data_IF_837439723504
#
_entry.id   IF_837439723504
#
_cell.length_a   1.000
_cell.length_b   1.000
_cell.length_c   1.000
_cell.angle_alpha   90.00
_cell.angle_beta   90.00
_cell.angle_gamma   90.00
#
_symmetry.space_group_name_H-M   'P 1'
#
loop_
_entity.id
_entity.type
_entity.pdbx_description
1 polymer ?
#
# COMPACT_ATOMS: atom_id res chain seq x y z
N UNK A 1 10.46 -8.79 11.75
CA UNK A 1 10.07 -7.79 10.85
C UNK A 1 10.48 -6.77 10.86
N UNK A 2 9.17 -6.10 11.92
CA UNK A 2 9.06 -4.63 12.22
C UNK A 2 10.54 -3.92 12.74
N UNK A 3 11.57 -4.69 13.97
CA UNK A 3 12.32 -3.98 14.44
C UNK A 3 13.70 -3.68 13.35
N UNK A 4 12.97 -3.88 11.60
CA UNK A 4 14.13 -3.90 10.81
C UNK A 4 13.71 -2.26 9.65
N UNK A 5 12.14 -2.72 10.14
CA UNK A 5 11.15 -1.65 9.19
C UNK A 5 11.64 -0.13 10.04
N UNK A 6 11.32 0.10 11.63
CA UNK A 6 11.89 0.79 12.01
C UNK A 6 12.60 1.87 12.14
N UNK A 7 13.98 1.22 11.19
CA UNK A 7 15.13 1.96 11.05
C UNK A 7 15.27 2.06 9.54
N UNK A 8 14.26 2.23 8.96
CA UNK A 8 14.01 3.12 7.77
C UNK A 8 13.73 4.33 7.86
N UNK A 9 13.93 5.58 6.86
CA UNK A 9 13.98 6.73 6.52
C UNK A 9 11.98 7.10 7.31
N UNK A 10 11.72 7.59 7.99
CA UNK A 10 10.14 7.91 8.60
C UNK A 10 9.41 7.99 7.44
N UNK A 11 9.89 8.60 6.53
CA UNK A 11 9.05 9.09 5.14
C UNK A 11 9.37 7.40 4.11
N UNK A 12 8.44 6.28 4.23
CA UNK A 12 8.28 5.92 3.56
C UNK A 12 6.65 5.79 2.63
N UNK A 13 6.72 5.60 1.17
CA UNK A 13 5.43 5.87 0.47
C UNK A 13 5.63 4.89 -0.87
N UNK A 14 4.58 3.73 -0.53
CA UNK A 14 4.31 3.27 -1.65
C UNK A 14 3.17 3.75 -2.57
N UNK A 15 3.01 3.99 -4.01
CA UNK A 15 1.85 4.44 -4.93
C UNK A 15 1.25 3.44 -5.58
N UNK A 16 0.00 3.45 -5.07
CA UNK A 16 -1.07 1.96 -5.89
C UNK A 16 -2.16 2.80 -7.24
N UNK A 17 -2.34 2.14 -7.55
CA UNK A 17 -3.87 1.90 -8.34
C UNK A 17 -4.59 1.00 -7.90
N UNK A 18 -5.70 1.51 -7.87
CA UNK A 18 -6.72 0.56 -8.24
C UNK A 18 -6.35 -0.42 -9.36
N UNK A 19 -6.61 -1.94 -8.68
CA UNK A 19 -6.89 -3.27 -8.93
C UNK A 19 -5.36 -3.57 -9.59
N UNK A 20 -4.36 -2.70 -9.18
CA UNK A 20 -3.36 -3.44 -9.16
C UNK A 20 -2.54 -4.61 -8.92
N UNK A 21 -2.66 -5.79 -9.47
CA UNK A 21 -2.82 -6.97 -8.92
C UNK A 21 -1.35 -7.37 -8.31
N UNK A 22 0.10 -6.87 -8.56
CA UNK A 22 1.10 -6.48 -7.73
C UNK A 22 1.43 -6.27 -6.78
N UNK A 23 0.66 -5.37 -5.82
CA UNK A 23 0.31 -4.71 -4.67
C UNK A 23 -0.02 -5.75 -3.78
N UNK A 24 -0.63 -7.01 -4.18
CA UNK A 24 -1.38 -8.84 -3.82
C UNK A 24 -0.34 -9.05 -3.55
N UNK A 25 1.04 -9.19 -4.04
CA UNK A 25 1.74 -10.59 -3.95
C UNK A 25 2.87 -9.56 -2.94
N UNK A 26 3.41 -10.92 -2.49
CA UNK A 26 3.16 -12.39 -2.64
C UNK A 26 1.84 -11.77 -1.17
N UNK A 27 0.70 -13.08 -1.28
CA UNK A 27 -0.44 -13.00 -0.46
C UNK A 27 -0.24 -13.44 0.89
N UNK A 28 -0.53 -12.66 1.86
CA UNK A 28 -0.68 -12.98 3.58
C UNK A 28 -0.51 -14.38 3.85
N UNK A 29 -1.78 -15.11 2.72
CA UNK A 29 -1.52 -16.86 3.03
C UNK A 29 -0.05 -17.13 2.77
N UNK A 30 0.23 -16.92 1.98
CA UNK A 30 2.22 -17.04 1.48
C UNK A 30 3.49 -16.62 2.44
N UNK A 31 3.54 -16.82 3.92
CA UNK A 31 4.65 -16.22 5.03
C UNK A 31 4.15 -14.91 5.33
N UNK A 32 3.04 -14.62 5.66
CA UNK A 32 2.64 -13.42 5.90
C UNK A 32 3.56 -12.30 5.13
N UNK A 33 3.69 -11.94 4.15
CA UNK A 33 4.13 -10.99 4.09
C UNK A 33 3.07 -9.94 4.16
N UNK A 34 3.50 -8.66 4.62
CA UNK A 34 2.55 -7.22 4.76
C UNK A 34 3.04 -6.17 4.57
N UNK A 35 2.79 -5.09 3.58
CA UNK A 35 3.41 -3.93 3.27
C UNK A 35 3.43 -3.00 4.41
N UNK A 36 4.57 -2.15 5.09
CA UNK A 36 4.74 -1.43 6.01
C UNK A 36 4.29 0.44 5.67
N UNK A 37 3.72 0.82 6.34
CA UNK A 37 3.59 2.25 6.68
C UNK A 37 2.09 2.95 5.84
N UNK A 38 2.80 3.58 4.73
CA UNK A 38 1.83 4.53 4.25
C UNK A 38 1.54 4.18 2.74
N UNK A 39 0.42 4.10 2.08
CA UNK A 39 0.12 3.81 0.82
C UNK A 39 -0.37 5.48 0.49
N UNK A 40 -0.20 5.66 -1.00
CA UNK A 40 -0.54 6.81 -1.49
C UNK A 40 -1.71 6.36 -2.79
N UNK A 41 -2.83 6.32 -2.49
CA UNK A 41 -3.64 4.99 -2.96
C UNK A 41 -4.49 6.15 -3.94
N UNK A 42 -4.94 6.01 -5.22
CA UNK A 42 -5.20 6.46 -6.42
C UNK A 42 -6.42 5.00 -6.71
N UNK A 43 -7.85 6.10 -6.74
CA UNK A 43 -9.39 5.20 -6.69
C UNK A 43 -9.40 5.44 -8.63
N UNK A 44 -8.68 5.54 -9.06
CA UNK A 44 -8.50 6.54 -10.79
C UNK A 44 -7.19 5.31 -11.62
N UNK A 45 -7.17 6.72 -12.71
CA UNK A 45 -6.63 6.30 -14.27
C UNK A 45 -4.93 6.97 -13.70
N UNK A 46 -4.62 7.68 -12.36
CA UNK A 46 -3.36 8.38 -12.23
C UNK A 46 -3.22 9.53 -13.00
N UNK A 47 -4.04 9.56 -13.52
CA UNK A 47 -3.86 10.91 -14.52
C UNK A 47 -3.53 12.24 -14.14
N UNK A 48 -2.42 13.19 -14.63
CA UNK A 48 -2.70 14.69 -14.11
C UNK A 48 -4.00 15.54 -13.43
N UNK A 49 -3.37 15.93 -12.17
CA UNK A 49 -4.91 16.42 -11.24
C UNK A 49 -5.71 15.71 -10.87
N UNK A 50 -5.55 13.61 -11.05
CA UNK A 50 -6.37 13.10 -10.27
C UNK A 50 -6.14 13.19 -8.82
N UNK A 51 -7.24 12.72 -8.14
CA UNK A 51 -7.32 12.71 -6.66
C UNK A 51 -6.72 11.72 -6.36
N UNK A 52 -6.20 11.56 -5.22
CA UNK A 52 -5.54 10.63 -4.43
C UNK A 52 -5.88 10.43 -2.95
N UNK A 53 -5.76 9.44 -2.33
CA UNK A 53 -6.10 9.03 -0.76
C UNK A 53 -4.67 8.90 0.01
N UNK A 54 -4.49 9.31 1.06
CA UNK A 54 -2.88 9.04 1.94
C UNK A 54 -4.01 7.61 3.07
N UNK A 55 -3.36 6.40 2.53
CA UNK A 55 -3.77 5.47 4.21
C UNK A 55 -2.53 5.35 5.17
N UNK A 56 -3.25 5.08 6.33
CA UNK A 56 -1.93 5.56 7.02
C UNK A 56 -2.27 3.81 7.54
N UNK A 57 -1.28 3.39 8.01
CA UNK A 57 -1.09 2.03 8.82
C UNK A 57 -0.74 0.68 7.63
N UNK A 58 -0.20 -0.67 8.28
CA UNK A 58 -0.45 -1.61 6.89
C UNK A 58 -1.68 -2.45 6.86
N UNK A 59 -1.84 -2.32 5.26
CA UNK A 59 -3.00 -2.82 4.50
C UNK A 59 -4.16 -2.19 4.63
N UNK A 60 -4.42 -0.67 5.14
CA UNK A 60 -5.89 -0.04 4.73
C UNK A 60 -7.16 -0.58 3.88
N UNK A 61 -8.25 -1.31 4.61
CA UNK A 61 -9.28 -2.09 3.79
C UNK A 61 -9.94 -0.87 2.98
N UNK A 62 -9.91 0.16 3.21
CA UNK A 62 -10.05 1.40 2.04
C UNK A 62 -9.57 1.75 1.33
N UNK A 63 -8.30 1.07 0.98
CA UNK A 63 -7.36 1.37 -0.13
C UNK A 63 -6.73 0.23 -1.11
N UNK A 64 -5.60 0.11 -1.52
CA UNK A 64 -5.64 -1.13 -2.57
C UNK A 64 -6.18 -2.38 -1.70
N UNK A 65 -6.29 -2.51 -0.79
CA UNK A 65 -6.64 -3.47 0.09
C UNK A 65 -8.07 -3.89 0.10
N UNK A 66 -8.95 -2.92 -0.90
CA UNK A 66 -10.38 -3.39 -0.78
C UNK A 66 -10.38 -4.44 -1.75
N UNK A 67 -9.52 -4.55 -2.68
CA UNK A 67 -9.49 -5.54 -3.69
C UNK A 67 -8.66 -6.96 -3.55
N UNK A 68 -8.59 -7.08 -2.14
CA UNK A 68 -8.31 -8.71 -2.16
C UNK A 68 -9.39 -9.67 -2.26
#
# INVERSE_FOLDING_TARGET
>A
MQIFLNKLPFFNYRVVRARDLVVHLPPRTYEDYAHYRTEIFYDNDMKPSSTWKRCVGDEDKDCANKYE
#
